data_IF_261559973526
#
_entry.id   IF_261559973526
#
_cell.length_a   1.000
_cell.length_b   1.000
_cell.length_c   1.000
_cell.angle_alpha   90.00
_cell.angle_beta   90.00
_cell.angle_gamma   90.00
#
_symmetry.space_group_name_H-M   'P 1'
#
loop_
_entity.id
_entity.type
_entity.pdbx_description
1 polymer ?
#
# COMPACT_ATOMS: atom_id res chain seq x y z
N UNK A 1 -1.64 10.64 -31.45
CA UNK A 1 -0.83 9.97 -30.23
C UNK A 1 0.55 10.30 -30.30
N UNK A 2 1.06 10.98 -28.88
CA UNK A 2 2.42 11.14 -28.61
C UNK A 2 3.36 10.26 -28.68
N UNK A 3 4.24 9.54 -28.81
CA UNK A 3 5.09 8.49 -28.73
C UNK A 3 5.35 8.59 -27.21
N UNK A 4 5.84 7.56 -26.74
CA UNK A 4 6.28 7.27 -25.33
C UNK A 4 7.08 8.47 -24.62
N UNK A 5 7.43 9.06 -23.57
CA UNK A 5 7.93 10.39 -22.70
C UNK A 5 9.50 9.38 -22.48
N UNK A 6 10.03 10.70 -23.01
CA UNK A 6 11.76 10.04 -22.70
C UNK A 6 12.25 9.85 -21.06
N UNK A 7 12.81 8.12 -20.60
CA UNK A 7 12.80 7.79 -19.26
C UNK A 7 13.72 9.02 -18.87
N UNK A 8 14.80 9.72 -18.82
CA UNK A 8 15.57 10.86 -18.40
C UNK A 8 14.43 12.17 -18.51
N UNK A 9 13.26 12.54 -19.49
CA UNK A 9 12.13 13.38 -18.39
C UNK A 9 11.40 13.03 -17.46
N UNK A 10 11.04 11.59 -17.54
CA UNK A 10 10.19 11.24 -16.46
C UNK A 10 10.99 10.90 -15.28
N UNK A 11 12.31 10.69 -15.13
CA UNK A 11 12.85 10.38 -14.43
C UNK A 11 13.31 12.54 -13.75
N UNK A 12 13.43 13.04 -14.61
CA UNK A 12 13.37 14.65 -13.93
C UNK A 12 12.28 15.19 -13.36
N UNK A 13 10.85 14.82 -13.72
CA UNK A 13 9.27 14.97 -13.09
C UNK A 13 9.46 13.88 -11.88
N UNK A 14 9.73 12.92 -12.27
CA UNK A 14 9.45 12.05 -10.62
C UNK A 14 10.81 12.63 -9.28
N UNK A 15 11.87 12.90 -9.73
CA UNK A 15 12.93 13.91 -8.71
C UNK A 15 11.97 14.66 -7.77
N UNK A 16 11.54 15.87 -9.20
CA UNK A 16 10.72 17.27 -8.17
C UNK A 16 9.05 16.51 -8.15
N UNK A 17 8.51 15.83 -8.14
CA UNK A 17 7.43 15.09 -7.28
C UNK A 17 7.65 14.90 -6.03
N UNK A 18 9.13 14.19 -5.85
CA UNK A 18 9.71 13.52 -4.51
C UNK A 18 10.29 14.43 -3.92
N UNK A 19 10.76 15.94 -4.42
CA UNK A 19 11.18 17.30 -3.32
C UNK A 19 9.94 17.59 -2.98
N UNK A 20 8.82 17.78 -3.71
CA UNK A 20 7.67 18.24 -3.43
C UNK A 20 6.76 17.43 -2.34
N UNK A 21 6.51 16.04 -2.12
CA UNK A 21 6.10 15.55 -1.47
C UNK A 21 7.23 15.23 0.16
N UNK A 22 8.32 15.39 0.16
CA UNK A 22 9.27 15.49 1.41
C UNK A 22 9.11 16.91 1.64
N UNK A 23 8.97 17.99 0.93
CA UNK A 23 8.99 19.49 1.33
C UNK A 23 7.08 19.87 1.86
N UNK A 24 6.22 18.70 1.82
CA UNK A 24 5.16 18.62 2.24
C UNK A 24 5.12 17.67 3.51
N UNK A 25 6.37 17.35 4.15
CA UNK A 25 6.09 16.75 5.06
C UNK A 25 6.40 14.99 5.09
N UNK A 26 5.79 13.95 4.28
CA UNK A 26 5.52 13.24 4.00
C UNK A 26 7.16 12.29 3.86
N UNK A 27 8.14 12.85 4.46
CA UNK A 27 9.40 12.23 4.56
C UNK A 27 9.63 10.67 5.32
N UNK A 28 8.29 10.83 6.55
CA UNK A 28 7.92 9.52 7.22
C UNK A 28 7.90 8.23 6.22
N UNK A 29 6.52 8.25 4.94
CA UNK A 29 6.03 7.36 4.03
C UNK A 29 7.22 6.95 3.15
N UNK A 30 8.18 7.53 2.70
CA UNK A 30 9.19 7.24 1.95
C UNK A 30 10.47 6.72 2.87
N UNK A 31 10.51 6.80 3.67
CA UNK A 31 11.61 6.06 4.70
C UNK A 31 11.43 4.60 5.26
N UNK A 32 9.57 4.42 5.50
CA UNK A 32 9.18 3.22 5.62
C UNK A 32 9.32 2.53 4.57
N UNK A 33 8.95 3.20 3.58
CA UNK A 33 8.60 2.15 2.19
C UNK A 33 10.28 1.41 1.61
N UNK A 34 11.09 2.22 1.85
CA UNK A 34 12.80 2.48 1.42
C UNK A 34 12.80 1.51 2.53
N UNK A 35 12.75 1.35 3.65
CA UNK A 35 12.99 0.30 4.62
C UNK A 35 12.74 -1.08 4.85
N UNK A 36 11.05 -1.34 4.51
CA UNK A 36 10.60 -2.38 4.42
C UNK A 36 10.82 -4.02 3.57
N UNK A 37 11.62 -4.85 4.31
CA UNK A 37 11.89 -5.90 3.59
C UNK A 37 10.85 -7.08 4.13
N UNK A 38 10.94 -8.24 3.05
CA UNK A 38 10.46 -9.29 2.37
C UNK A 38 11.11 -10.68 3.62
N UNK A 39 11.98 -10.10 3.80
CA UNK A 39 12.59 -11.33 4.49
C UNK A 39 12.36 -10.97 6.09
N UNK A 40 12.46 -9.85 6.34
CA UNK A 40 11.98 -9.54 7.81
C UNK A 40 10.28 -9.60 8.54
N UNK A 41 9.29 -10.21 7.18
CA UNK A 41 8.17 -9.79 7.33
C UNK A 41 7.71 -11.07 8.28
N UNK A 42 6.82 -10.75 9.48
CA UNK A 42 6.11 -11.33 10.27
C UNK A 42 4.78 -11.54 10.08
N UNK A 43 4.35 -12.85 11.21
CA UNK A 43 2.91 -12.81 11.16
C UNK A 43 1.84 -11.72 11.73
N UNK A 44 2.76 -10.61 12.48
CA UNK A 44 2.46 -9.32 13.29
C UNK A 44 2.28 -8.29 11.41
N UNK A 45 3.19 -7.92 11.12
CA UNK A 45 3.14 -7.30 9.95
C UNK A 45 2.15 -7.45 9.35
N UNK A 46 2.08 -8.70 9.07
CA UNK A 46 0.86 -9.49 7.98
C UNK A 46 -0.93 -9.24 8.34
N UNK A 47 -1.23 -9.49 9.13
CA UNK A 47 -2.08 -8.87 10.00
C UNK A 47 -2.42 -7.87 10.04
N UNK A 48 -1.25 -6.71 10.39
CA UNK A 48 -1.89 -5.25 10.64
C UNK A 48 -1.82 -4.84 9.43
N UNK A 49 -1.57 -4.90 7.81
CA UNK A 49 -1.29 -4.27 6.68
C UNK A 49 -2.44 -4.89 5.99
N UNK A 50 -2.98 -6.32 6.99
CA UNK A 50 -4.55 -6.59 5.92
C UNK A 50 -5.25 -5.65 6.83
N UNK A 51 -5.30 -5.41 7.94
CA UNK A 51 -6.43 -4.61 8.75
C UNK A 51 -6.47 -3.53 8.30
N UNK A 52 -5.13 -2.78 8.08
CA UNK A 52 -5.18 -1.43 7.33
C UNK A 52 -5.52 -1.58 5.81
N UNK A 53 -5.41 -2.07 5.06
CA UNK A 53 -6.27 -2.28 3.95
C UNK A 53 -7.34 -2.62 3.54
N UNK A 54 -7.81 -3.55 4.23
CA UNK A 54 -9.54 -3.52 4.43
C UNK A 54 -10.41 -2.46 5.30
N UNK A 55 -9.44 -1.55 6.33
CA UNK A 55 -10.17 -0.49 6.78
C UNK A 55 -10.20 0.77 6.00
N UNK A 56 -8.64 0.66 5.18
CA UNK A 56 -8.67 2.14 4.09
C UNK A 56 -9.39 2.04 2.83
N UNK A 57 -9.88 0.88 2.60
CA UNK A 57 -10.54 0.58 1.24
C UNK A 57 -11.85 1.11 0.93
N UNK A 58 -12.29 2.25 0.54
CA UNK A 58 -13.51 2.93 0.25
C UNK A 58 -13.61 4.01 1.62
N UNK A 59 -12.30 4.22 2.24
CA UNK A 59 -12.59 5.11 3.21
C UNK A 59 -11.69 6.26 3.20
N UNK A 60 -12.18 7.37 4.13
CA UNK A 60 -11.22 8.44 4.25
C UNK A 60 -9.85 7.63 4.91
N UNK A 61 -8.42 8.16 4.32
CA UNK A 61 -7.31 7.55 5.37
C UNK A 61 -7.40 8.49 6.59
N UNK A 62 -7.54 9.33 6.72
CA UNK A 62 -7.35 9.67 8.10
C UNK A 62 -8.10 10.06 9.43
N UNK A 63 -9.89 9.52 8.78
CA UNK A 63 -10.33 8.42 9.48
C UNK A 63 -10.05 7.23 9.84
N UNK A 64 -9.59 6.53 9.03
CA UNK A 64 -8.66 5.08 9.90
C UNK A 64 -7.61 5.18 10.29
N UNK A 65 -6.75 5.65 9.70
CA UNK A 65 -5.45 6.49 10.90
C UNK A 65 -5.72 7.17 12.27
N UNK A 66 -6.95 7.79 12.45
CA UNK A 66 -7.26 7.70 13.82
C UNK A 66 -7.72 6.66 14.31
N UNK A 67 -8.58 6.13 14.13
CA UNK A 67 -9.06 4.87 14.74
C UNK A 67 -7.88 3.50 15.10
N UNK A 68 -7.13 3.31 14.08
CA UNK A 68 -6.16 2.29 13.92
C UNK A 68 -5.47 1.69 14.89
N UNK A 69 -4.78 2.59 16.16
CA UNK A 69 -4.52 2.24 17.03
C UNK A 69 -5.21 1.75 18.12
N UNK A 70 -6.66 2.16 18.26
CA UNK A 70 -7.84 1.80 18.98
C UNK A 70 -8.10 0.33 18.64
N UNK A 71 -7.82 -0.13 17.35
CA UNK A 71 -8.35 -1.02 16.56
C UNK A 71 -7.62 -2.36 16.95
N UNK A 72 -6.14 -1.97 16.84
CA UNK A 72 -4.66 -2.51 17.24
C UNK A 72 -5.06 -3.24 18.16
N UNK A 73 -5.11 -2.27 19.54
CA UNK A 73 -5.47 -2.83 21.06
C UNK A 73 -6.68 -3.89 21.02
N UNK A 74 -7.71 -4.00 20.13
CA UNK A 74 -8.70 -4.64 20.35
C UNK A 74 -8.35 -5.66 19.76
N UNK A 75 -7.42 -6.04 18.99
CA UNK A 75 -6.91 -7.35 18.08
C UNK A 75 -5.58 -7.91 19.08
N UNK A 76 -5.46 -7.32 20.11
CA UNK A 76 -4.38 -7.87 20.53
C UNK A 76 -2.77 -7.54 19.95
N UNK A 77 -2.77 -5.69 19.63
CA UNK A 77 -1.95 -5.31 18.84
C UNK A 77 -1.25 -6.41 17.74
N UNK A 78 -1.88 -7.22 17.50
CA UNK A 78 -1.49 -7.89 16.39
C UNK A 78 -0.71 -8.90 16.60
N UNK A 79 -0.69 -9.37 17.50
CA UNK A 79 0.47 -10.43 18.29
C UNK A 79 0.57 -11.45 18.10
N UNK A 80 -0.49 -12.55 17.41
CA UNK A 80 -0.63 -13.38 16.59
C UNK A 80 -1.79 -14.40 16.00
N UNK A 81 -2.23 -14.40 15.30
CA UNK A 81 -3.41 -15.34 14.72
C UNK A 81 -3.95 -16.20 15.53
N UNK A 82 -3.37 -17.08 15.96
CA UNK A 82 -3.95 -17.79 17.24
C UNK A 82 -4.69 -16.86 18.57
N UNK A 83 -3.81 -16.01 18.98
CA UNK A 83 -4.30 -14.72 20.05
C UNK A 83 -6.05 -14.50 19.60
N UNK A 84 -6.00 -13.82 17.99
CA UNK A 84 -7.34 -13.17 18.00
C UNK A 84 -8.56 -14.41 17.63
N UNK A 85 -7.91 -15.66 17.12
CA UNK A 85 -8.82 -16.63 17.00
C UNK A 85 -9.27 -17.13 18.37
N UNK A 86 -8.74 -17.54 19.43
CA UNK A 86 -8.90 -17.62 20.51
C UNK A 86 -10.09 -16.73 21.33
N UNK A 87 -10.01 -15.63 20.73
CA UNK A 87 -10.59 -14.52 21.45
C UNK A 87 -11.25 -13.39 20.35
N UNK A 88 -12.07 -13.79 19.33
CA UNK A 88 -12.49 -13.50 18.33
C UNK A 88 -13.66 -12.74 18.85
N UNK A 89 -14.55 -13.29 19.48
CA UNK A 89 -15.41 -12.49 19.92
C UNK A 89 -15.32 -10.88 20.69
N UNK A 90 -14.40 -11.03 21.32
CA UNK A 90 -14.20 -10.32 22.15
C UNK A 90 -13.32 -8.78 21.48
N UNK A 91 -12.33 -9.12 20.34
CA UNK A 91 -11.82 -8.05 18.84
C UNK A 91 -12.96 -7.89 18.49
N UNK A 92 -13.73 -9.00 17.95
CA UNK A 92 -14.80 -8.47 16.98
C UNK A 92 -15.67 -6.95 18.01
N UNK A 93 -16.13 -7.43 19.19
CA UNK A 93 -17.16 -6.43 19.99
C UNK A 93 -16.45 -5.27 20.24
N UNK A 94 -15.42 -5.24 20.56
CA UNK A 94 -14.35 -4.15 20.94
C UNK A 94 -14.01 -3.58 19.81
N UNK A 95 -13.62 -3.83 18.61
CA UNK A 95 -13.52 -2.94 17.80
C UNK A 95 -15.16 -2.80 16.66
N UNK A 96 -15.90 -3.08 17.18
CA UNK A 96 -17.28 -2.52 16.55
C UNK A 96 -17.70 -1.19 17.20
N UNK A 97 -17.41 -1.38 18.36
CA UNK A 97 -17.09 0.38 18.87
C UNK A 97 -16.59 1.20 18.62
N UNK A 98 -15.11 0.91 17.96
CA UNK A 98 -14.47 2.08 17.29
C UNK A 98 -14.66 2.29 15.88
N UNK A 99 -15.12 1.40 15.65
CA UNK A 99 -15.53 1.61 13.99
C UNK A 99 -16.43 1.07 13.58
N UNK A 100 -17.55 0.86 13.22
CA UNK A 100 -18.77 0.18 12.92
C UNK A 100 -19.49 -0.15 12.06
N UNK A 101 -18.07 -0.47 10.87
CA UNK A 101 -18.26 -1.16 9.91
C UNK A 101 -17.86 -2.56 9.92
N UNK A 102 -19.41 -3.48 10.56
CA UNK A 102 -18.91 -5.05 10.75
C UNK A 102 -18.48 -5.83 10.03
N UNK A 103 -18.80 -5.72 8.32
CA UNK A 103 -18.17 -6.38 7.56
C UNK A 103 -16.97 -6.13 7.23
N UNK A 104 -16.64 -5.39 7.66
CA UNK A 104 -14.87 -4.97 7.59
C UNK A 104 -14.13 -5.47 9.12
N UNK A 105 -14.37 -5.46 10.22
CA UNK A 105 -14.15 -6.27 11.53
C UNK A 105 -14.25 -7.75 11.54
N UNK A 106 -15.65 -8.09 10.69
CA UNK A 106 -15.47 -9.74 10.95
C UNK A 106 -14.36 -9.89 9.94
N UNK A 107 -13.99 -9.37 8.59
CA UNK A 107 -12.89 -9.57 7.89
C UNK A 107 -11.27 -9.80 7.95
N UNK A 108 -11.63 -8.80 9.17
CA UNK A 108 -10.31 -8.70 10.11
C UNK A 108 -10.17 -9.91 10.37
N UNK A 109 -10.62 -10.36 11.77
CA UNK A 109 -10.72 -11.61 12.30
C UNK A 109 -10.73 -12.94 11.59
N UNK A 110 -11.33 -13.11 10.21
CA UNK A 110 -11.38 -13.68 9.32
C UNK A 110 -9.78 -14.08 8.53
N UNK A 111 -9.51 -13.10 8.42
CA UNK A 111 -7.57 -13.26 7.93
C UNK A 111 -6.93 -13.74 8.99
N UNK A 112 -7.17 -13.77 10.47
CA UNK A 112 -6.74 -13.99 11.72
C UNK A 112 -6.63 -15.52 11.54
N UNK A 113 -7.97 -15.66 10.96
CA UNK A 113 -7.85 -17.70 10.85
C UNK A 113 -7.67 -18.29 9.74
N UNK A 114 -7.54 -17.88 8.80
CA UNK A 114 -6.82 -18.51 7.72
C UNK A 114 -5.42 -17.85 7.47
N UNK A 115 -4.62 -17.26 8.70
CA UNK A 115 -3.66 -17.37 8.82
C UNK A 115 -3.20 -18.34 9.62
N UNK A 116 -4.43 -18.47 11.09
CA UNK A 116 -3.88 -19.62 11.88
C UNK A 116 -4.25 -21.03 11.42
N UNK A 117 -4.96 -21.45 9.93
CA UNK A 117 -5.58 -22.53 9.73
C UNK A 117 -4.03 -23.05 8.45
N UNK A 118 -3.53 -22.38 7.96
CA UNK A 118 -2.57 -22.58 6.95
C UNK A 118 -0.97 -22.98 7.81
N UNK A 119 -0.90 -21.90 9.13
CA UNK A 119 0.73 -21.36 9.30
C UNK A 119 1.11 -20.59 8.44
N UNK A 120 1.40 -19.75 9.43
CA UNK A 120 2.37 -18.37 8.72
C UNK A 120 3.46 -18.59 7.45
N UNK A 121 4.12 -19.85 8.38
CA UNK A 121 5.35 -20.28 7.56
C UNK A 121 4.84 -20.71 5.79
N UNK A 122 4.09 -21.75 6.06
CA UNK A 122 2.99 -21.72 4.64
C UNK A 122 2.74 -21.20 3.83
N UNK A 123 1.93 -19.50 4.26
CA UNK A 123 1.69 -18.74 3.70
C UNK A 123 2.52 -17.97 3.20
N UNK A 124 3.80 -17.91 4.12
CA UNK A 124 4.84 -17.42 3.78
C UNK A 124 5.75 -17.58 2.15
N UNK A 125 5.49 -19.19 1.99
CA UNK A 125 6.14 -19.38 0.91
C UNK A 125 5.37 -19.60 -0.41
N UNK A 126 3.79 -19.42 0.10
CA UNK A 126 2.97 -18.82 -0.93
C UNK A 126 3.08 -17.32 -1.78
N UNK A 127 2.61 -16.62 -0.48
CA UNK A 127 3.42 -14.97 -0.96
C UNK A 127 4.96 -14.90 -1.50
N UNK A 128 5.99 -15.31 -0.93
CA UNK A 128 7.06 -15.64 -2.37
C UNK A 128 6.75 -16.15 -3.12
N UNK A 129 6.23 -17.01 -3.50
CA UNK A 129 5.86 -17.60 -5.26
C UNK A 129 4.70 -16.63 -5.54
N UNK A 130 3.84 -16.49 -5.42
CA UNK A 130 3.01 -15.02 -5.77
C UNK A 130 2.31 -14.72 -5.21
N UNK A 131 2.83 -13.31 -4.50
CA UNK A 131 2.31 -12.21 -3.85
C UNK A 131 0.70 -11.54 -3.77
N UNK A 132 0.70 -11.79 -5.19
CA UNK A 132 -0.81 -11.10 -5.63
C UNK A 132 -2.02 -12.56 -5.38
N UNK A 133 -1.22 -13.45 -6.06
CA UNK A 133 -2.67 -14.55 -5.57
C UNK A 133 -3.00 -14.80 -4.15
N UNK A 134 -1.61 -15.10 -3.57
CA UNK A 134 -1.82 -15.53 -2.06
C UNK A 134 -2.82 -14.52 -1.61
N UNK A 135 -2.70 -13.60 -1.41
CA UNK A 135 -3.03 -12.03 -1.05
C UNK A 135 -4.61 -11.59 -1.23
N UNK A 136 -4.81 -12.53 -2.69
CA UNK A 136 -6.82 -12.22 -2.54
C UNK A 136 -8.14 -13.90 -2.35
N UNK A 137 -7.23 -14.36 -1.42
CA UNK A 137 -7.45 -16.02 -0.57
C UNK A 137 -7.98 -14.50 0.41
N UNK A 138 -7.56 -13.27 1.16
CA UNK A 138 -7.92 -12.66 1.84
C UNK A 138 -9.07 -11.70 1.58
N UNK A 139 -10.73 -11.90 2.58
CA UNK A 139 -11.64 -11.43 2.50
C UNK A 139 -11.36 -9.50 2.48
N UNK A 140 -12.07 -8.97 1.62
CA UNK A 140 -11.78 -7.77 1.12
C UNK A 140 -10.25 -7.16 0.83
N UNK A 141 -9.68 -8.25 0.19
CA UNK A 141 -8.59 -8.26 -0.37
C UNK A 141 -8.58 -8.58 -1.86
N UNK A 142 -8.96 -7.99 -2.65
CA UNK A 142 -9.27 -7.95 -3.96
C UNK A 142 -8.15 -7.92 -5.23
N UNK A 143 -8.37 -7.56 -6.41
CA UNK A 143 -7.39 -7.49 -7.01
C UNK A 143 -6.13 -6.03 -7.35
N UNK A 144 -6.54 -4.93 -6.92
CA UNK A 144 -6.27 -3.97 -6.84
C UNK A 144 -5.45 -3.49 -5.26
N UNK A 145 -6.04 -4.23 -4.25
CA UNK A 145 -5.80 -4.00 -3.32
C UNK A 145 -4.93 -4.99 -2.03
N UNK A 146 -4.43 -6.09 -3.22
CA UNK A 146 -3.56 -7.34 -3.16
C UNK A 146 -2.53 -6.64 -3.21
N UNK A 147 -2.49 -5.83 -4.22
CA UNK A 147 -0.78 -4.78 -4.37
C UNK A 147 -0.47 -3.58 -3.57
N UNK A 148 -1.60 -3.51 -2.67
CA UNK A 148 -1.21 -2.78 -1.60
C UNK A 148 -0.98 -3.52 -0.57
N UNK A 149 -1.52 -4.65 -0.05
CA UNK A 149 -0.67 -5.53 0.90
C UNK A 149 0.81 -5.69 0.48
N UNK A 150 0.68 -6.47 -0.40
CA UNK A 150 2.22 -6.59 -1.21
C UNK A 150 3.20 -5.58 -0.95
N UNK A 151 2.93 -4.32 -1.38
CA UNK A 151 3.78 -3.66 -1.53
C UNK A 151 4.37 -2.87 -0.04
N UNK A 152 3.27 -3.02 1.14
CA UNK A 152 3.17 -2.42 2.65
C UNK A 152 3.96 -3.65 3.23
N UNK A 153 4.02 -5.28 2.71
CA UNK A 153 5.03 -5.68 3.42
C UNK A 153 6.45 -6.22 2.66
N UNK A 154 6.49 -5.15 1.75
CA UNK A 154 7.89 -5.51 1.09
C UNK A 154 8.38 -5.95 -0.20
N UNK A 155 7.12 -6.46 -0.59
CA UNK A 155 7.08 -6.56 -1.84
C UNK A 155 7.20 -5.76 -3.10
N UNK A 156 7.92 -6.11 -4.37
CA UNK A 156 9.05 -5.30 -5.38
C UNK A 156 7.55 -5.01 -6.25
N UNK A 157 6.27 -4.01 -5.90
CA UNK A 157 5.09 -4.22 -6.81
C UNK A 157 4.54 -2.78 -6.54
N UNK A 158 3.71 -2.39 -7.59
CA UNK A 158 3.48 -1.07 -7.71
C UNK A 158 1.64 -1.31 -7.83
N UNK A 159 0.89 -0.60 -6.65
CA UNK A 159 -0.48 -0.58 -6.90
C UNK A 159 -1.26 0.12 -7.71
N UNK A 160 -2.07 -0.70 -8.75
CA UNK A 160 -2.54 -0.42 -9.90
C UNK A 160 -4.40 0.37 -9.64
N UNK A 161 -3.72 2.09 -8.68
CA UNK A 161 -4.85 2.15 -8.31
C UNK A 161 -4.76 3.99 -9.53
N UNK A 162 -6.06 4.74 -9.62
CA UNK A 162 -6.50 5.44 -10.78
C UNK A 162 -5.65 6.52 -10.67
N UNK A 163 -4.73 7.07 -10.01
CA UNK A 163 -3.68 8.07 -9.96
C UNK A 163 -2.06 7.73 -10.67
N UNK A 164 -1.62 5.93 -10.74
CA UNK A 164 -0.54 5.41 -11.27
C UNK A 164 -1.07 5.08 -12.52
N UNK A 165 -2.34 4.43 -12.60
CA UNK A 165 -2.81 4.69 -13.80
C UNK A 165 -2.27 5.33 -14.59
N UNK A 166 -3.41 6.75 -14.22
CA UNK A 166 -3.03 7.97 -15.15
C UNK A 166 -1.66 8.45 -15.37
N UNK A 167 -0.74 8.28 -14.29
CA UNK A 167 1.00 8.41 -14.67
C UNK A 167 1.24 7.28 -15.51
N UNK A 168 1.07 6.00 -15.59
CA UNK A 168 1.58 5.16 -16.57
C UNK A 168 0.89 5.57 -18.19
N UNK A 169 -0.21 6.20 -18.24
CA UNK A 169 -1.14 6.22 -19.31
C UNK A 169 -0.39 7.34 -19.83
N UNK A 170 -0.22 8.83 -19.31
CA UNK A 170 0.64 9.77 -19.63
C UNK A 170 1.82 9.73 -20.07
N UNK A 171 2.47 8.89 -19.46
CA UNK A 171 4.30 8.56 -19.45
C UNK A 171 4.01 7.53 -21.01
N UNK A 172 2.96 6.88 -21.29
CA UNK A 172 3.14 5.85 -22.71
C UNK A 172 2.98 4.39 -22.02
N UNK A 173 3.66 4.09 -20.91
CA UNK A 173 3.08 2.84 -20.48
C UNK A 173 1.80 2.22 -20.47
N UNK A 174 1.76 1.09 -20.39
CA UNK A 174 0.82 -0.17 -20.27
C UNK A 174 0.39 0.11 -18.95
N UNK A 175 0.63 -0.17 -18.25
CA UNK A 175 0.26 -0.44 -16.62
C UNK A 175 1.65 0.05 -15.80
N UNK A 176 1.13 0.50 -14.49
CA UNK A 176 1.77 1.12 -13.29
C UNK A 176 2.75 0.76 -12.97
N UNK A 177 2.82 -0.82 -12.93
CA UNK A 177 4.71 -1.60 -12.50
C UNK A 177 5.22 -1.56 -13.57
N UNK A 178 5.43 -1.38 -14.88
CA UNK A 178 6.31 -1.22 -15.73
C UNK A 178 6.40 0.50 -15.81
N UNK A 179 5.65 1.14 -15.51
CA UNK A 179 6.53 2.86 -14.83
C UNK A 179 6.90 2.93 -14.14
N UNK A 180 6.73 2.20 -12.91
CA UNK A 180 7.48 2.16 -11.47
C UNK A 180 9.15 1.46 -11.67
N UNK A 181 8.73 0.34 -12.36
CA UNK A 181 10.00 -0.52 -12.12
C UNK A 181 11.16 0.33 -13.00
N UNK A 182 10.73 0.73 -14.34
CA UNK A 182 11.52 1.62 -14.97
C UNK A 182 12.47 2.81 -14.38
N UNK A 183 11.15 3.41 -14.04
CA UNK A 183 11.90 4.77 -12.94
C UNK A 183 12.79 4.48 -11.78
N UNK A 184 12.22 3.16 -11.14
CA UNK A 184 13.14 2.63 -10.15
C UNK A 184 14.67 2.62 -10.50
N UNK A 185 14.53 1.41 -11.46
CA UNK A 185 15.91 1.09 -12.02
C UNK A 185 16.69 1.92 -12.53
N UNK A 186 15.95 3.43 -13.12
CA UNK A 186 17.24 4.58 -13.70
C UNK A 186 17.56 5.29 -12.46
N UNK A 187 16.66 5.45 -11.36
CA UNK A 187 16.77 6.19 -10.37
C UNK A 187 17.47 5.48 -9.28
N UNK A 188 18.03 4.24 -8.47
CA UNK A 188 17.81 3.75 -7.89
C UNK A 188 17.02 3.56 -6.50
N UNK A 189 15.76 4.40 -6.31
CA UNK A 189 14.89 4.44 -5.26
C UNK A 189 13.99 2.91 -5.97
N UNK A 190 13.75 1.83 -4.62
CA UNK A 190 12.72 0.92 -4.81
C UNK A 190 11.57 1.18 -5.29
N UNK A 191 10.80 0.08 -5.94
CA UNK A 191 9.73 0.18 -6.83
C UNK A 191 8.36 0.73 -6.17
N UNK A 192 8.02 0.27 -4.02
CA UNK A 192 7.28 0.43 -3.27
C UNK A 192 7.94 2.46 -3.28
N UNK A 193 8.42 2.69 -2.84
CA UNK A 193 9.20 4.31 -2.95
C UNK A 193 8.77 5.01 -4.72
N UNK A 194 8.62 4.50 -5.12
CA UNK A 194 8.13 5.28 -6.76
C UNK A 194 7.23 5.47 -6.90
N UNK A 195 5.93 4.06 -5.96
CA UNK A 195 4.68 3.95 -5.89
C UNK A 195 4.04 5.32 -5.18
N UNK A 196 4.70 5.25 -3.59
CA UNK A 196 4.15 6.02 -2.66
C UNK A 196 4.20 7.41 -3.40
N UNK A 197 5.77 7.93 -3.88
CA UNK A 197 6.08 9.33 -4.12
C UNK A 197 5.20 9.79 -5.28
N UNK A 198 4.48 8.96 -6.10
CA UNK A 198 3.59 8.97 -7.65
C UNK A 198 2.45 9.33 -7.04
N UNK A 199 1.77 8.53 -6.04
CA UNK A 199 0.54 8.51 -5.22
C UNK A 199 0.60 9.79 -4.50
N UNK A 200 1.37 10.36 -3.64
CA UNK A 200 1.02 11.18 -2.94
C UNK A 200 1.28 12.49 -3.55
N UNK A 201 2.21 12.72 -4.73
CA UNK A 201 2.57 13.91 -5.39
C UNK A 201 1.04 14.09 -5.53
N UNK A 202 0.03 13.00 -6.46
CA UNK A 202 -1.16 13.32 -7.00
C UNK A 202 -2.01 13.78 -5.62
N UNK A 203 -2.11 13.02 -4.67
CA UNK A 203 -2.99 13.50 -3.40
C UNK A 203 -2.65 15.18 -2.94
N UNK A 204 -1.63 15.66 -3.12
CA UNK A 204 -1.22 16.54 -2.92
C UNK A 204 -1.59 17.80 -3.97
N UNK A 205 -1.84 17.88 -5.24
CA UNK A 205 -2.09 18.65 -6.16
C UNK A 205 -3.52 18.15 -7.59
N UNK A 206 -4.19 19.06 -7.22
CA UNK A 206 -5.70 18.76 -7.94
C UNK A 206 -4.68 18.53 -9.56
N UNK A 207 -4.39 19.38 -9.97
CA UNK A 207 -3.36 19.89 -11.31
C UNK A 207 -2.14 18.49 -11.51
N UNK A 208 -1.89 17.46 -10.74
CA UNK A 208 -0.74 16.40 -10.59
C UNK A 208 -0.67 16.24 -12.52
N UNK A 209 -1.30 16.14 -13.27
CA UNK A 209 -1.37 15.48 -14.46
C UNK A 209 -0.34 16.36 -15.18
N UNK A 210 -0.72 17.51 -15.20
CA UNK A 210 -0.75 18.63 -16.17
C UNK A 210 1.20 18.69 -15.55
N UNK A 211 1.03 19.39 -14.29
CA UNK A 211 2.31 19.29 -13.65
C UNK A 211 3.58 18.44 -13.74
N UNK A 212 2.95 17.20 -13.45
CA UNK A 212 3.91 16.47 -13.90
C UNK A 212 5.15 16.69 -14.62
N UNK A 213 4.24 16.95 -15.84
CA UNK A 213 4.75 16.70 -17.25
C UNK A 213 5.51 17.96 -17.43
N UNK A 214 5.33 18.98 -16.73
CA UNK A 214 5.63 20.84 -17.34
C UNK A 214 7.05 20.89 -16.06
N UNK A 215 8.17 20.78 -17.23
CA UNK A 215 9.36 21.13 -16.21
C UNK A 215 10.01 22.66 -16.18
N UNK A 216 9.08 23.52 -16.05
CA UNK A 216 8.52 24.99 -15.71
C UNK A 216 8.65 25.12 -14.42
N UNK A 217 9.11 26.05 -13.65
CA UNK A 217 9.05 26.15 -12.42
C UNK A 217 8.09 26.40 -11.63
N UNK A 218 8.25 25.41 -10.88
CA UNK A 218 7.18 25.23 -9.16
C UNK A 218 7.13 26.14 -8.86
N UNK A 219 7.26 27.44 -9.28
CA UNK A 219 7.17 28.88 -8.22
C UNK A 219 5.40 28.28 -7.09
N UNK A 220 6.08 28.54 -5.91
CA UNK A 220 4.95 28.10 -4.29
C UNK A 220 3.46 28.49 -4.28
#
# INVERSE_FOLDING_TARGET
MNGPIALGTLASAYVKAKMAVLAAGYVHEIVWQKNVRTEELTERDLLRECAWVILSSGMRESVVRMKFSGIGEAFFEWSSAEVIVLHRDQCVSSALVLFGHKRKIEAIAQCARIIYEKGFESLLKELTSDPIHALQQFPYIGPATSYHVAKNIGFPVAKPDRHLCRFAELSGYQNPSDLCKALAEYIGDPIAVVDIVLWRFATLRHDYVTSFLHTGDWDT
#
